data_IF_685173571195
#
_entry.id   IF_685173571195
#
_cell.length_a   1.000
_cell.length_b   1.000
_cell.length_c   1.000
_cell.angle_alpha   90.00
_cell.angle_beta   90.00
_cell.angle_gamma   90.00
#
_symmetry.space_group_name_H-M   'P 1'
#
loop_
_entity.id
_entity.type
_entity.pdbx_description
1 polymer ?
#
# COMPACT_ATOMS: atom_id res chain seq x y z
N UNK A 1 38.66 5.91 -7.14
CA UNK A 1 37.41 4.76 -7.49
C UNK A 1 36.01 5.09 -8.26
N UNK A 2 36.63 4.84 -9.70
CA UNK A 2 35.10 4.94 -10.10
C UNK A 2 33.49 4.63 -9.35
N UNK A 3 33.09 5.38 -9.12
CA UNK A 3 31.73 4.89 -8.48
C UNK A 3 31.21 3.79 -9.40
N UNK A 4 30.60 3.12 -8.29
CA UNK A 4 30.17 2.06 -9.05
C UNK A 4 28.49 2.46 -9.11
N UNK A 5 28.33 1.96 -11.08
CA UNK A 5 26.79 2.43 -11.48
C UNK A 5 26.13 1.31 -10.84
N UNK A 6 25.15 1.75 -9.69
CA UNK A 6 24.55 0.69 -8.80
C UNK A 6 23.09 0.48 -9.52
N UNK A 7 22.36 1.26 -10.67
CA UNK A 7 21.72 0.99 -11.31
C UNK A 7 21.98 -0.23 -12.53
N UNK A 8 23.03 -0.05 -13.00
CA UNK A 8 23.39 -1.08 -13.84
C UNK A 8 23.52 -2.33 -12.76
N UNK A 9 24.21 -2.23 -11.88
CA UNK A 9 24.73 -4.10 -11.10
C UNK A 9 22.81 -4.57 -10.88
N UNK A 10 22.02 -3.64 -10.24
CA UNK A 10 20.63 -4.03 -10.11
C UNK A 10 20.18 -4.42 -11.25
N UNK A 11 19.78 -4.06 -12.78
CA UNK A 11 19.27 -4.18 -13.85
C UNK A 11 20.09 -5.37 -14.34
N UNK A 12 21.33 -5.62 -14.60
CA UNK A 12 21.90 -7.03 -14.85
C UNK A 12 21.18 -8.07 -14.67
N UNK A 13 21.34 -7.94 -13.15
CA UNK A 13 20.90 -9.40 -11.58
C UNK A 13 19.84 -9.46 -12.09
N UNK A 14 18.97 -8.31 -12.32
CA UNK A 14 17.64 -8.08 -12.49
C UNK A 14 16.98 -8.88 -13.56
N UNK A 15 18.00 -8.21 -14.66
CA UNK A 15 17.04 -8.96 -16.34
C UNK A 15 17.62 -10.82 -16.35
N UNK A 16 18.53 -11.21 -15.71
CA UNK A 16 19.05 -12.24 -15.49
C UNK A 16 18.48 -13.12 -14.79
N UNK A 17 17.70 -12.84 -13.51
CA UNK A 17 17.04 -13.76 -12.41
C UNK A 17 15.56 -13.21 -12.94
N UNK A 18 14.76 -12.41 -13.25
CA UNK A 18 13.73 -12.20 -13.47
C UNK A 18 12.81 -11.89 -14.92
N UNK A 19 13.85 -12.64 -15.85
CA UNK A 19 13.29 -12.15 -17.63
C UNK A 19 12.01 -12.90 -17.58
N UNK A 20 11.25 -13.55 -16.97
CA UNK A 20 10.18 -14.41 -17.28
C UNK A 20 9.13 -13.55 -17.10
N UNK A 21 9.39 -12.59 -15.65
CA UNK A 21 8.14 -11.96 -15.65
C UNK A 21 8.32 -10.87 -16.17
N UNK A 22 9.30 -10.22 -17.05
CA UNK A 22 9.15 -9.32 -18.30
C UNK A 22 8.56 -9.53 -19.28
N UNK A 23 8.63 -11.10 -20.13
CA UNK A 23 8.25 -11.70 -20.81
C UNK A 23 6.54 -11.76 -20.80
N UNK A 24 6.16 -12.02 -19.11
CA UNK A 24 4.97 -12.04 -18.80
C UNK A 24 3.93 -10.82 -18.79
N UNK A 25 4.81 -9.72 -18.26
CA UNK A 25 4.02 -7.87 -18.62
C UNK A 25 3.88 -7.86 -20.06
N UNK A 26 5.08 -8.15 -20.88
CA UNK A 26 5.38 -7.53 -22.39
C UNK A 26 4.13 -8.66 -22.89
N UNK A 27 4.03 -9.48 -22.91
CA UNK A 27 2.73 -10.51 -23.31
C UNK A 27 1.39 -10.26 -23.14
N UNK A 28 1.19 -9.60 -21.74
CA UNK A 28 -0.15 -9.10 -21.31
C UNK A 28 -0.11 -7.77 -22.04
N UNK A 29 0.69 -7.25 -22.02
CA UNK A 29 0.50 -5.91 -22.83
C UNK A 29 0.33 -5.55 -24.13
N UNK A 30 0.04 -7.12 -25.11
CA UNK A 30 0.24 -6.78 -25.95
C UNK A 30 -1.32 -6.79 -26.63
N UNK A 31 -2.39 -7.67 -25.70
CA UNK A 31 -3.57 -7.21 -25.66
C UNK A 31 -4.63 -6.42 -25.33
N UNK A 32 -3.73 -5.56 -25.01
CA UNK A 32 -4.51 -4.64 -23.62
C UNK A 32 -4.69 -3.60 -24.50
N UNK A 33 -6.09 -3.08 -23.88
CA UNK A 33 -7.02 -2.26 -24.61
C UNK A 33 -7.05 -1.10 -23.62
N UNK A 34 -6.62 0.19 -23.88
CA UNK A 34 -7.09 1.15 -23.06
C UNK A 34 -8.34 1.47 -22.84
N UNK A 35 -8.76 1.67 -21.55
CA UNK A 35 -10.04 2.14 -21.04
C UNK A 35 -9.79 3.22 -21.16
N UNK A 36 -10.34 4.45 -22.00
CA UNK A 36 -10.33 5.83 -22.02
C UNK A 36 -10.99 6.39 -20.84
N UNK A 37 -12.52 6.18 -20.35
CA UNK A 37 -13.68 6.30 -20.03
C UNK A 37 -13.24 6.66 -18.29
N UNK A 38 -11.55 5.86 -18.16
CA UNK A 38 -11.22 6.57 -16.33
C UNK A 38 -10.24 7.44 -16.06
N UNK A 39 -10.57 8.27 -15.07
CA UNK A 39 -9.24 8.94 -15.12
C UNK A 39 -9.21 8.46 -13.51
N UNK A 40 -7.92 8.78 -13.21
CA UNK A 40 -7.34 8.45 -11.52
C UNK A 40 -6.52 9.63 -10.98
N UNK A 41 -7.08 10.18 -9.77
CA UNK A 41 -6.30 11.16 -8.78
C UNK A 41 -5.36 10.71 -8.59
N UNK A 42 -3.99 10.76 -8.85
CA UNK A 42 -2.95 10.10 -8.19
C UNK A 42 -2.25 11.82 -7.55
N UNK A 43 -1.24 11.80 -6.63
CA UNK A 43 -0.41 12.91 -6.60
C UNK A 43 1.47 12.94 -6.28
N UNK A 44 1.81 13.31 -6.52
CA UNK A 44 3.87 13.02 -6.04
C UNK A 44 3.83 14.47 -4.71
N UNK A 45 5.16 14.13 -4.43
CA UNK A 45 5.19 15.56 -3.48
C UNK A 45 6.51 15.84 -4.40
N UNK A 46 7.14 16.94 -3.94
CA UNK A 46 8.11 17.48 -4.58
C UNK A 46 8.55 18.58 -3.96
N UNK A 47 9.66 18.95 -3.27
CA UNK A 47 10.48 20.08 -2.33
C UNK A 47 9.26 19.98 -1.47
N UNK A 48 8.74 19.32 -0.56
CA UNK A 48 7.70 19.05 0.47
C UNK A 48 6.68 19.76 0.09
N UNK A 49 6.11 20.07 -1.01
CA UNK A 49 4.76 20.59 -1.80
C UNK A 49 4.39 18.96 -2.11
N UNK A 50 2.82 18.62 -2.14
CA UNK A 50 2.17 18.16 -2.79
C UNK A 50 1.66 18.47 -4.65
N UNK A 51 1.43 17.67 -5.54
CA UNK A 51 1.44 17.64 -6.64
C UNK A 51 0.22 16.78 -6.91
N UNK A 52 -0.78 17.32 -7.21
CA UNK A 52 -2.06 16.31 -7.79
C UNK A 52 -1.40 15.94 -9.47
N UNK A 53 -1.93 14.91 -10.26
CA UNK A 53 -1.75 14.44 -11.23
C UNK A 53 -2.54 13.35 -11.59
N UNK A 54 -3.76 13.70 -12.75
CA UNK A 54 -4.75 12.77 -13.50
C UNK A 54 -4.02 12.06 -14.94
N UNK A 55 -3.75 10.89 -14.26
CA UNK A 55 -3.87 9.76 -15.53
C UNK A 55 -5.27 8.97 -15.95
N UNK A 56 -5.08 8.90 -16.93
CA UNK A 56 -6.41 7.66 -17.76
C UNK A 56 -6.08 6.82 -18.05
N UNK A 57 -6.75 6.35 -17.75
CA UNK A 57 -7.25 4.71 -18.55
C UNK A 57 -6.21 4.31 -19.71
N UNK A 58 -5.18 4.59 -20.35
CA UNK A 58 -4.69 4.95 -21.86
C UNK A 58 -3.48 3.83 -20.88
N UNK A 59 -2.82 3.92 -19.48
CA UNK A 59 -1.90 3.34 -19.12
C UNK A 59 -2.51 1.73 -18.35
N UNK A 60 -1.35 1.16 -18.40
CA UNK A 60 -1.38 0.27 -17.70
C UNK A 60 -0.51 0.03 -16.60
N UNK A 61 -1.42 -0.05 -15.33
CA UNK A 61 -0.92 0.59 -14.02
C UNK A 61 -0.29 -0.42 -13.05
N UNK A 62 0.88 -0.46 -12.92
CA UNK A 62 1.85 -0.66 -11.98
C UNK A 62 2.08 -1.07 -10.64
N UNK A 63 0.95 -1.19 -9.74
CA UNK A 63 1.01 -0.90 -8.44
C UNK A 63 2.21 -1.69 -7.60
N UNK A 64 2.57 -0.68 -6.56
CA UNK A 64 3.98 -1.06 -5.83
C UNK A 64 3.09 -0.81 -4.81
N UNK A 65 3.90 -0.77 -3.46
CA UNK A 65 3.14 -0.10 -1.86
C UNK A 65 4.17 0.16 -0.88
N UNK A 66 3.60 1.11 0.04
CA UNK A 66 4.55 1.37 1.09
C UNK A 66 3.48 1.31 1.97
N UNK A 67 4.79 1.16 3.09
CA UNK A 67 3.29 1.25 4.86
C UNK A 67 3.15 2.47 5.01
N UNK A 68 2.03 3.10 4.64
CA UNK A 68 1.83 4.32 4.79
C UNK A 68 1.70 5.10 5.96
N UNK A 69 1.67 4.43 7.25
CA UNK A 69 1.21 5.17 8.80
C UNK A 69 2.99 5.69 9.13
N UNK A 70 4.39 5.00 8.61
CA UNK A 70 5.49 4.84 9.32
C UNK A 70 6.16 5.82 7.87
N UNK A 71 6.43 6.99 8.38
CA UNK A 71 7.37 8.26 7.95
C UNK A 71 8.46 7.72 7.35
N UNK A 72 9.41 6.77 7.60
CA UNK A 72 10.96 6.13 7.06
C UNK A 72 10.09 5.11 6.04
N UNK A 73 11.04 5.19 5.02
CA UNK A 73 11.48 3.77 3.76
C UNK A 73 12.09 3.02 4.93
N UNK A 74 11.86 1.72 4.53
CA UNK A 74 12.28 0.25 5.06
C UNK A 74 12.87 -0.44 3.86
N UNK A 75 13.96 -0.96 4.22
CA UNK A 75 14.57 -1.63 3.27
C UNK A 75 13.83 -2.15 2.52
N UNK A 76 12.88 -3.19 2.69
CA UNK A 76 11.50 -3.82 1.96
C UNK A 76 10.88 -2.50 0.51
N UNK A 77 11.10 -1.45 1.09
CA UNK A 77 9.80 -0.76 0.49
C UNK A 77 10.73 -0.38 -0.91
N UNK A 78 12.09 -0.04 -0.44
CA UNK A 78 13.08 0.77 -1.17
C UNK A 78 13.51 -0.59 -2.61
N UNK A 79 13.11 -1.77 -1.97
CA UNK A 79 13.52 -2.84 -3.08
C UNK A 79 12.40 -3.08 -3.67
N UNK A 80 11.02 -2.81 -3.54
CA UNK A 80 9.84 -2.82 -3.79
C UNK A 80 9.63 -1.71 -4.72
N UNK A 81 9.79 -0.25 -4.47
CA UNK A 81 9.87 0.55 -5.68
C UNK A 81 10.72 0.04 -7.00
N UNK A 82 12.25 0.38 -6.23
CA UNK A 82 12.85 -0.54 -7.37
C UNK A 82 12.65 -1.46 -8.68
N UNK A 83 11.91 -2.37 -7.78
CA UNK A 83 11.72 -3.43 -8.55
C UNK A 83 10.28 -2.95 -9.34
N UNK A 84 9.33 -1.93 -8.88
CA UNK A 84 7.96 -1.48 -9.79
C UNK A 84 9.06 -1.03 -10.99
N UNK A 85 10.24 -0.19 -11.01
CA UNK A 85 11.08 0.72 -11.92
C UNK A 85 11.38 -0.40 -13.00
N UNK A 86 11.70 -1.77 -12.11
CA UNK A 86 12.81 -2.34 -13.26
C UNK A 86 11.85 -2.73 -14.03
N UNK A 87 10.37 -3.36 -13.86
CA UNK A 87 9.42 -3.82 -14.31
C UNK A 87 8.93 -3.14 -15.32
N UNK A 88 8.22 -1.73 -14.80
CA UNK A 88 7.78 -0.73 -15.68
C UNK A 88 8.96 -0.20 -16.91
N UNK A 89 10.21 -0.47 -16.51
CA UNK A 89 10.90 0.41 -18.14
C UNK A 89 11.31 -0.89 -18.90
N UNK A 90 11.57 -1.73 -18.14
CA UNK A 90 11.78 -3.54 -19.30
C UNK A 90 10.69 -3.91 -20.14
N UNK A 91 9.59 -3.70 -19.20
CA UNK A 91 8.32 -3.71 -19.80
C UNK A 91 7.49 -2.71 -21.11
N UNK A 92 8.24 -1.24 -20.73
CA UNK A 92 7.81 -0.76 -21.95
C UNK A 92 8.69 -0.69 -22.98
N UNK A 93 10.00 -0.77 -22.33
CA UNK A 93 11.79 -0.74 -23.53
C UNK A 93 11.18 -2.09 -24.42
N UNK A 94 11.12 -3.65 -23.73
CA UNK A 94 11.03 -4.97 -24.53
C UNK A 94 9.45 -4.87 -25.60
N UNK A 95 8.49 -3.75 -25.13
CA UNK A 95 7.45 -3.87 -26.08
C UNK A 95 7.51 -3.05 -27.27
N UNK A 96 8.25 -2.16 -27.53
CA UNK A 96 8.71 -1.39 -28.02
C UNK A 96 9.74 -2.38 -29.09
N UNK A 97 10.69 -2.88 -28.35
CA UNK A 97 11.79 -3.47 -29.07
C UNK A 97 12.22 -5.10 -29.62
N UNK A 98 11.28 -5.64 -28.99
CA UNK A 98 10.99 -6.82 -28.76
C UNK A 98 11.73 -7.64 -27.89
N UNK A 99 11.23 -9.24 -27.54
CA UNK A 99 11.54 -9.77 -26.30
C UNK A 99 13.54 -10.74 -26.82
N UNK A 100 13.59 -9.93 -27.70
CA UNK A 100 15.80 -10.43 -28.18
C UNK A 100 16.58 -10.39 -27.24
N UNK A 101 17.48 -11.68 -27.65
CA UNK A 101 18.56 -11.73 -26.66
C UNK A 101 19.09 -10.26 -26.32
N UNK A 102 19.48 -9.55 -25.15
CA UNK A 102 20.01 -8.91 -24.66
C UNK A 102 21.41 -8.30 -24.62
N UNK A 103 21.19 -7.46 -25.09
CA UNK A 103 23.22 -6.79 -25.63
C UNK A 103 23.16 -5.74 -24.61
N UNK A 104 24.41 -5.49 -24.91
CA UNK A 104 25.30 -4.18 -24.00
C UNK A 104 24.35 -2.93 -23.90
N UNK A 105 24.40 -2.50 -25.23
CA UNK A 105 23.44 -1.76 -26.03
C UNK A 105 22.02 -0.99 -25.33
N UNK A 106 21.30 -2.03 -24.95
CA UNK A 106 19.60 -2.65 -24.48
C UNK A 106 20.11 -2.28 -23.10
N UNK A 107 21.15 -2.90 -22.00
CA UNK A 107 21.05 -2.12 -20.71
C UNK A 107 21.55 -0.98 -20.83
N UNK A 108 22.58 -0.47 -21.71
CA UNK A 108 22.63 1.17 -21.28
C UNK A 108 21.24 2.32 -21.79
N UNK A 109 20.65 1.61 -22.11
CA UNK A 109 19.64 2.52 -23.11
C UNK A 109 18.56 2.30 -21.53
N UNK A 110 18.38 0.85 -21.12
CA UNK A 110 17.06 1.04 -19.91
C UNK A 110 18.21 1.70 -18.77
N UNK A 111 19.33 1.45 -18.51
CA UNK A 111 19.30 2.29 -17.33
C UNK A 111 19.45 4.01 -17.70
N UNK A 112 19.14 3.90 -18.78
CA UNK A 112 18.66 5.84 -18.96
C UNK A 112 17.75 5.83 -18.87
N UNK A 113 16.44 5.05 -19.45
CA UNK A 113 15.24 5.14 -18.87
C UNK A 113 14.56 5.25 -17.43
N UNK A 114 15.73 4.26 -16.43
CA UNK A 114 15.69 4.16 -15.10
C UNK A 114 15.95 5.45 -14.42
N UNK A 115 16.70 6.55 -15.19
CA UNK A 115 17.05 7.71 -14.47
C UNK A 115 15.83 8.54 -14.79
N UNK A 116 14.93 8.60 -15.62
CA UNK A 116 13.60 9.37 -15.87
C UNK A 116 12.30 8.73 -15.21
N UNK A 117 11.35 9.95 -14.90
CA UNK A 117 10.09 9.07 -14.50
C UNK A 117 9.38 8.51 -14.58
N UNK A 118 8.88 7.92 -14.03
CA UNK A 118 7.93 6.62 -14.64
C UNK A 118 6.64 7.53 -15.57
N UNK A 119 6.73 6.59 -17.03
CA UNK A 119 6.27 7.34 -18.17
C UNK A 119 6.11 6.12 -19.24
N UNK A 120 5.28 6.26 -20.44
CA UNK A 120 5.12 5.45 -21.37
C UNK A 120 3.87 4.20 -21.08
N UNK A 121 4.01 3.30 -21.20
CA UNK A 121 2.38 2.45 -21.40
C UNK A 121 2.04 1.62 -20.35
N UNK A 122 3.21 1.31 -19.66
CA UNK A 122 3.19 0.88 -18.12
C UNK A 122 3.92 1.72 -17.34
N UNK A 123 2.83 1.94 -16.28
CA UNK A 123 3.25 3.58 -15.25
C UNK A 123 3.04 2.58 -14.04
N UNK A 124 4.33 2.87 -13.10
CA UNK A 124 4.61 2.51 -12.11
C UNK A 124 3.62 3.36 -10.97
N UNK A 125 2.86 3.14 -10.10
CA UNK A 125 2.60 3.94 -8.70
C UNK A 125 2.78 3.32 -7.55
N UNK A 126 2.48 3.78 -6.57
CA UNK A 126 2.44 3.70 -4.88
C UNK A 126 1.15 3.36 -4.27
N UNK A 127 0.15 2.68 -4.51
CA UNK A 127 -0.57 2.08 -3.43
C UNK A 127 -0.48 2.28 -1.77
N UNK A 128 -1.20 3.52 -1.40
CA UNK A 128 -1.16 3.66 -0.26
C UNK A 128 -2.15 3.69 1.24
N UNK A 129 -2.95 2.98 1.87
CA UNK A 129 -3.49 2.81 2.66
C UNK A 129 -3.64 3.49 4.12
N UNK A 130 -4.52 4.14 3.83
CA UNK A 130 -4.38 5.88 4.83
C UNK A 130 -5.64 4.94 5.85
N UNK A 131 -6.31 4.01 5.78
CA UNK A 131 -7.00 3.38 7.10
C UNK A 131 -6.60 2.68 7.84
N UNK A 132 -5.26 2.54 8.00
CA UNK A 132 -3.86 2.09 8.91
C UNK A 132 -3.69 2.88 9.88
N UNK A 133 -3.58 1.99 11.05
CA UNK A 133 -3.54 2.62 12.42
C UNK A 133 -1.71 3.83 12.40
N UNK A 134 -1.61 4.37 12.89
CA UNK A 134 -0.42 5.39 12.60
C UNK A 134 1.08 4.76 12.85
N UNK A 135 1.10 4.21 14.06
CA UNK A 135 2.06 2.97 14.29
C UNK A 135 2.18 1.37 14.19
N UNK A 136 1.51 1.08 13.15
CA UNK A 136 0.86 -0.33 13.00
C UNK A 136 2.02 -1.46 13.37
N UNK A 137 3.07 -0.78 13.50
CA UNK A 137 4.69 -2.48 13.81
C UNK A 137 5.05 -1.69 14.81
N UNK A 138 4.74 -1.05 15.38
CA UNK A 138 5.63 0.24 16.41
C UNK A 138 7.16 0.70 16.25
N UNK A 139 7.09 0.85 14.91
CA UNK A 139 8.65 1.09 14.27
C UNK A 139 8.41 2.55 13.92
N UNK A 140 7.16 3.58 14.63
CA UNK A 140 7.18 5.08 14.51
C UNK A 140 7.97 5.83 15.33
N UNK A 141 9.25 6.57 14.63
CA UNK A 141 9.73 7.39 15.84
C UNK A 141 8.50 8.98 16.56
N UNK A 142 7.24 8.48 16.20
CA UNK A 142 6.30 9.66 16.60
C UNK A 142 5.31 8.77 17.75
N UNK A 143 5.50 7.58 18.21
CA UNK A 143 4.54 6.39 18.98
C UNK A 143 4.23 6.84 19.92
N UNK A 144 4.98 7.19 20.85
CA UNK A 144 5.00 8.18 22.11
C UNK A 144 3.73 9.26 22.16
N UNK A 145 4.16 10.19 20.94
CA UNK A 145 3.38 11.44 20.82
C UNK A 145 1.97 10.72 20.26
N UNK A 146 1.78 10.14 19.51
CA UNK A 146 0.30 9.53 19.15
C UNK A 146 -0.59 8.96 19.89
N UNK A 147 0.11 8.19 20.49
CA UNK A 147 -0.52 7.94 22.26
C UNK A 147 -0.77 8.65 23.22
N UNK A 148 0.24 9.59 23.45
CA UNK A 148 -0.35 11.04 24.08
C UNK A 148 -1.38 11.61 23.89
N UNK A 149 -1.46 12.10 21.97
CA UNK A 149 -2.38 12.84 22.68
C UNK A 149 -4.00 12.10 21.52
N UNK A 150 -3.72 11.13 22.39
CA UNK A 150 -4.91 10.18 21.87
C UNK A 150 -5.69 9.71 20.61
N UNK A 151 -4.57 10.14 19.71
CA UNK A 151 -4.54 9.43 18.27
C UNK A 151 -4.21 7.91 17.44
N UNK A 152 -3.54 7.63 18.65
CA UNK A 152 -2.99 6.04 18.25
C UNK A 152 -4.19 4.97 17.77
N UNK A 153 -5.66 5.11 18.04
CA UNK A 153 -6.54 4.27 17.45
C UNK A 153 -7.45 4.76 16.43
N UNK A 154 -7.00 6.05 15.66
CA UNK A 154 -7.15 6.72 14.61
C UNK A 154 -6.95 6.20 13.45
N UNK A 155 -7.57 6.23 11.84
CA UNK A 155 -7.33 5.81 10.95
C UNK A 155 -5.60 7.22 10.38
N UNK A 156 -5.27 6.39 10.07
CA UNK A 156 -3.62 7.78 9.64
C UNK A 156 -4.41 8.71 8.94
N UNK A 157 -5.42 8.76 8.31
CA UNK A 157 -6.02 9.62 7.38
C UNK A 157 -6.21 11.06 8.18
N UNK A 158 -6.88 10.10 9.30
CA UNK A 158 -7.32 11.54 10.44
C UNK A 158 -6.59 12.03 11.52
N UNK A 159 -5.22 11.32 11.84
CA UNK A 159 -4.12 12.10 12.75
C UNK A 159 -3.89 13.36 12.35
N UNK A 160 -3.14 14.28 13.18
CA UNK A 160 -2.90 15.57 12.98
C UNK A 160 -1.72 15.34 13.63
N UNK A 161 -0.69 16.94 12.88
CA UNK A 161 0.60 16.75 13.77
C UNK A 161 0.90 17.94 14.72
N UNK A 162 0.43 18.64 15.10
CA UNK A 162 0.24 19.90 15.80
C UNK A 162 0.61 18.80 17.63
N UNK A 163 0.10 18.05 17.42
CA UNK A 163 0.67 17.59 19.03
C UNK A 163 1.86 16.60 19.18
N UNK A 164 2.32 16.18 17.93
CA UNK A 164 3.28 15.23 17.27
C UNK A 164 4.46 15.90 18.17
N UNK A 165 5.76 14.79 18.49
CA UNK A 165 7.30 14.96 18.85
C UNK A 165 7.58 13.15 18.64
N UNK A 166 8.89 13.69 18.24
CA UNK A 166 10.16 12.69 18.13
C UNK A 166 9.85 12.00 19.77
N UNK A 167 9.68 10.72 19.83
CA UNK A 167 9.74 10.01 20.89
C UNK A 167 11.71 9.71 21.02
N UNK A 168 12.04 10.44 21.96
CA UNK A 168 13.41 10.61 22.52
C UNK A 168 14.04 8.80 23.03
N UNK A 169 12.78 8.32 23.26
CA UNK A 169 13.01 7.23 24.26
C UNK A 169 13.36 6.24 23.30
N UNK A 170 12.65 5.97 22.12
CA UNK A 170 12.61 5.00 20.96
C UNK A 170 13.77 5.15 19.76
N UNK A 171 14.55 6.83 19.75
CA UNK A 171 15.34 7.23 19.14
C UNK A 171 16.71 6.42 20.10
N UNK A 172 16.46 6.54 21.05
CA UNK A 172 17.99 6.28 22.17
C UNK A 172 18.01 4.73 22.02
N UNK A 173 17.12 4.02 22.21
CA UNK A 173 16.70 2.52 21.87
C UNK A 173 17.38 2.11 20.23
N UNK A 174 16.44 2.64 18.98
CA UNK A 174 17.01 1.97 17.80
C UNK A 174 17.85 2.91 17.05
N UNK A 175 18.74 3.87 17.56
CA UNK A 175 19.64 4.66 16.50
C UNK A 175 20.36 3.63 15.78
N UNK A 176 20.68 3.48 14.66
CA UNK A 176 21.18 2.70 13.93
C UNK A 176 20.35 1.64 13.38
N UNK A 177 19.43 1.46 13.95
CA UNK A 177 18.81 0.01 13.67
C UNK A 177 17.65 -0.18 13.46
N UNK A 178 16.93 0.76 13.65
CA UNK A 178 15.71 0.97 12.89
C UNK A 178 15.55 2.39 11.96
N UNK A 179 16.07 3.28 12.74
CA UNK A 179 16.18 4.66 12.28
C UNK A 179 17.54 5.56 12.32
N UNK A 180 17.98 6.59 11.56
CA UNK A 180 18.50 7.02 11.82
C UNK A 180 18.70 8.24 12.28
N UNK A 181 19.97 9.18 12.82
CA UNK A 181 19.96 10.63 13.47
C UNK A 181 19.27 11.48 11.97
N UNK A 182 20.07 11.23 10.89
CA UNK A 182 19.47 12.07 9.70
C UNK A 182 18.09 11.79 9.32
N UNK A 183 17.43 10.70 9.52
CA UNK A 183 15.90 10.48 9.38
C UNK A 183 15.42 11.38 10.20
N UNK A 184 15.42 11.35 11.87
CA UNK A 184 14.97 12.25 12.86
C UNK A 184 14.70 13.45 12.79
N UNK A 185 16.34 13.58 12.35
CA UNK A 185 16.37 15.31 11.75
C UNK A 185 15.28 15.94 10.50
N UNK A 186 15.06 14.85 9.25
CA UNK A 186 14.47 14.98 8.74
C UNK A 186 12.51 15.14 8.89
N UNK A 187 12.34 14.05 9.68
CA UNK A 187 11.33 14.04 10.37
C UNK A 187 10.75 15.42 10.87
N UNK A 188 11.78 15.71 12.49
CA UNK A 188 11.25 17.10 12.78
C UNK A 188 11.33 18.17 12.11
N UNK A 189 12.10 18.04 10.83
CA UNK A 189 11.81 19.70 10.03
C UNK A 189 10.47 18.88 9.31
N UNK A 190 10.31 18.54 8.80
CA UNK A 190 9.12 18.40 7.89
C UNK A 190 7.99 18.13 9.34
N UNK A 191 7.78 17.64 10.22
CA UNK A 191 6.53 17.55 11.67
C UNK A 191 6.71 19.54 11.53
N UNK A 192 7.88 20.16 11.65
CA UNK A 192 7.82 21.22 12.14
C UNK A 192 7.05 22.38 11.22
N UNK A 193 7.39 22.29 9.47
CA UNK A 193 6.90 22.66 8.32
C UNK A 193 5.58 22.71 8.10
N UNK A 194 5.00 21.47 8.94
CA UNK A 194 3.49 20.42 7.83
C UNK A 194 2.46 21.53 7.73
N UNK A 195 2.55 22.86 6.97
CA UNK A 195 1.14 23.88 7.26
C UNK A 195 -0.25 23.21 7.07
N UNK A 196 -0.37 22.37 7.02
CA UNK A 196 -1.75 21.57 6.80
C UNK A 196 -1.72 20.94 7.81
N UNK A 197 -1.07 21.00 8.44
CA UNK A 197 -1.25 19.85 10.33
C UNK A 197 -2.00 18.29 9.87
N UNK A 198 -1.59 17.66 8.23
CA UNK A 198 -1.74 16.61 7.59
C UNK A 198 -1.37 15.58 8.05
N UNK A 199 -1.06 14.34 9.37
CA UNK A 199 0.08 13.58 9.51
C UNK A 199 0.35 12.64 7.81
N UNK A 200 -0.53 12.57 7.39
CA UNK A 200 0.13 11.56 6.05
C UNK A 200 0.31 12.56 5.12
N UNK A 201 -0.13 13.49 4.99
CA UNK A 201 1.17 14.45 4.33
C UNK A 201 2.68 14.55 4.81
N UNK A 202 2.30 14.89 5.91
CA UNK A 202 4.04 15.10 6.45
C UNK A 202 5.09 13.69 5.72
N UNK A 203 3.95 12.11 6.14
CA UNK A 203 4.58 11.10 6.00
C UNK A 203 5.08 10.93 4.89
N UNK A 204 4.40 11.08 3.98
CA UNK A 204 4.40 10.79 2.10
C UNK A 204 5.81 11.94 2.30
N UNK A 205 5.47 13.50 2.46
CA UNK A 205 6.51 14.26 2.11
C UNK A 205 8.28 14.04 2.38
N UNK A 206 8.28 13.47 3.70
CA UNK A 206 9.52 12.65 4.56
C UNK A 206 9.73 11.48 3.32
N UNK A 207 8.61 10.61 2.83
CA UNK A 207 9.21 9.51 1.99
C UNK A 207 9.61 9.83 0.63
N UNK A 208 8.93 11.17 -0.13
CA UNK A 208 9.57 11.73 -1.08
C UNK A 208 10.75 12.07 -1.09
N UNK A 209 11.48 12.97 0.43
CA UNK A 209 12.58 13.42 0.30
C UNK A 209 13.88 12.29 0.58
N UNK A 210 13.21 10.97 1.11
CA UNK A 210 13.99 10.49 0.59
C UNK A 210 14.67 9.64 -0.34
N UNK A 211 12.86 8.96 -1.25
CA UNK A 211 13.45 8.50 -2.81
C UNK A 211 14.03 9.58 -3.48
N UNK A 212 13.89 10.79 -3.31
CA UNK A 212 14.45 11.70 -4.11
C UNK A 212 16.40 11.36 -3.96
N UNK A 213 16.75 11.55 -2.89
CA UNK A 213 18.26 11.30 -2.41
C UNK A 213 18.67 9.55 -2.81
N UNK A 214 17.95 8.91 -2.41
CA UNK A 214 17.77 7.52 -3.14
C UNK A 214 18.08 7.63 -4.38
N UNK A 215 17.24 7.84 -5.37
CA UNK A 215 17.49 7.81 -6.59
C UNK A 215 19.04 8.64 -7.34
N UNK A 216 19.38 9.60 -6.65
CA UNK A 216 20.45 10.35 -7.00
C UNK A 216 21.84 8.70 -6.71
N UNK A 217 21.45 8.62 -5.80
CA UNK A 217 22.30 7.20 -5.29
C UNK A 217 22.48 6.10 -5.65
N UNK A 218 21.48 5.19 -6.33
CA UNK A 218 20.98 4.10 -7.08
C UNK A 218 21.46 4.63 -8.42
N UNK A 219 20.81 5.71 -9.06
CA UNK A 219 20.56 6.18 -10.34
C UNK A 219 19.65 5.58 -10.86
N UNK A 220 18.51 5.55 -10.02
CA UNK A 220 16.97 4.92 -10.25
C UNK A 220 15.83 5.79 -10.20
N UNK A 221 15.45 6.44 -10.92
CA UNK A 221 14.29 7.28 -10.56
C UNK A 221 13.46 6.77 -9.54
N UNK A 222 12.75 6.96 -8.33
CA UNK A 222 12.01 5.91 -7.30
C UNK A 222 11.15 6.94 -7.00
N UNK A 223 11.01 8.22 -7.55
CA UNK A 223 9.80 9.06 -7.04
C UNK A 223 8.51 8.82 -7.99
N UNK A 224 8.11 7.46 -7.61
CA UNK A 224 6.59 7.36 -8.23
C UNK A 224 5.35 7.79 -8.29
N UNK A 225 4.57 8.19 -8.95
CA UNK A 225 3.13 9.02 -8.67
C UNK A 225 2.31 7.66 -7.09
N UNK A 226 1.61 8.03 -6.43
CA UNK A 226 0.88 8.16 -5.09
C UNK A 226 -0.37 7.73 -5.57
N UNK A 227 -1.01 7.19 -4.76
CA UNK A 227 -2.62 6.73 -4.58
C UNK A 227 -3.30 6.74 -3.27
N UNK A 228 -4.30 7.12 -2.58
CA UNK A 228 -4.16 6.93 -1.09
C UNK A 228 -5.67 6.73 -1.18
N UNK A 229 -5.63 5.38 -0.46
CA UNK A 229 -7.18 4.60 -0.51
C UNK A 229 -7.29 3.81 1.27
N UNK A 230 -8.59 3.74 1.54
CA UNK A 230 -9.59 4.05 0.95
C UNK A 230 -10.22 5.56 1.03
N UNK A 231 -10.01 5.80 2.63
CA UNK A 231 -10.73 7.01 3.21
C UNK A 231 -10.48 8.32 2.30
N UNK A 232 -9.61 9.04 1.94
CA UNK A 232 -9.53 10.06 1.18
C UNK A 232 -9.96 9.98 -0.23
N UNK A 233 -10.14 8.41 -0.80
CA UNK A 233 -10.97 8.52 -1.93
C UNK A 233 -12.50 8.35 -1.53
N UNK A 234 -12.90 7.75 -0.60
CA UNK A 234 -14.38 8.02 0.15
C UNK A 234 -14.54 9.43 0.54
N UNK A 235 -13.94 9.96 1.09
CA UNK A 235 -14.32 11.56 1.10
C UNK A 235 -14.40 12.46 0.14
N UNK A 236 -13.61 12.30 -1.05
CA UNK A 236 -13.79 12.96 -2.15
C UNK A 236 -15.11 12.57 -3.41
N UNK A 237 -15.48 11.23 -3.72
CA UNK A 237 -16.65 10.30 -4.23
C UNK A 237 -18.05 10.73 -3.74
N UNK A 238 -18.93 10.77 -4.64
CA UNK A 238 -19.92 11.03 -4.21
C UNK A 238 -20.89 9.65 -3.67
N UNK A 239 -22.00 9.93 -3.32
CA UNK A 239 -22.74 8.68 -2.46
C UNK A 239 -23.00 7.81 -3.37
N UNK A 240 -22.72 7.60 -4.84
CA UNK A 240 -22.92 6.94 -5.73
C UNK A 240 -21.81 6.75 -6.29
N UNK A 241 -21.01 6.32 -5.74
CA UNK A 241 -19.42 6.40 -6.23
C UNK A 241 -18.82 4.67 -6.21
N UNK A 242 -17.66 4.60 -6.26
CA UNK A 242 -17.58 2.99 -6.65
C UNK A 242 -17.38 2.60 -5.42
N UNK A 243 -16.41 3.04 -4.39
CA UNK A 243 -16.07 2.40 -2.88
C UNK A 243 -17.53 2.26 -1.98
N UNK A 244 -18.36 3.27 -2.52
CA UNK A 244 -19.56 3.89 -1.67
C UNK A 244 -20.64 2.46 -2.12
N UNK A 245 -20.58 2.06 -3.49
CA UNK A 245 -21.10 0.81 -4.23
C UNK A 245 -20.88 -0.46 -3.96
N UNK A 246 -19.90 -0.24 -3.79
CA UNK A 246 -18.82 -1.94 -3.68
C UNK A 246 -19.53 -1.81 -1.76
N UNK A 247 -19.08 -1.00 -1.32
CA UNK A 247 -19.60 -1.39 0.22
C UNK A 247 -21.20 -1.74 -0.06
N UNK A 248 -22.05 -0.83 -0.12
CA UNK A 248 -23.28 -0.97 -0.70
C UNK A 248 -23.78 -2.69 -0.89
N UNK A 249 -22.94 -3.10 -1.82
CA UNK A 249 -23.54 -4.86 -2.03
C UNK A 249 -23.15 -5.56 -1.66
N UNK A 250 -21.82 -5.23 -0.55
CA UNK A 250 -21.49 -6.37 0.12
C UNK A 250 -22.18 -6.60 1.22
N UNK A 251 -22.84 -5.51 1.88
CA UNK A 251 -23.96 -5.40 2.52
C UNK A 251 -25.15 -5.51 2.85
N UNK A 252 -25.59 -5.82 1.06
CA UNK A 252 -27.12 -5.72 1.14
C UNK A 252 -27.92 -6.48 1.21
N UNK A 253 -27.65 -8.16 2.18
CA UNK A 253 -28.19 -9.41 2.69
C UNK A 253 -26.84 -10.03 2.84
N UNK A 254 -27.54 -11.07 3.77
CA UNK A 254 -26.81 -11.96 4.51
C UNK A 254 -26.07 -13.02 3.15
N UNK A 255 -26.67 -13.17 2.22
CA UNK A 255 -25.83 -14.05 1.10
C UNK A 255 -24.33 -13.16 0.25
N UNK A 256 -24.76 -12.11 0.03
CA UNK A 256 -23.74 -11.08 0.07
C UNK A 256 -22.74 -10.73 1.06
N UNK A 257 -23.18 -10.93 2.40
CA UNK A 257 -21.96 -10.83 3.61
C UNK A 257 -21.27 -11.95 3.59
N UNK A 258 -22.69 -13.33 3.38
CA UNK A 258 -21.71 -14.76 3.30
C UNK A 258 -20.77 -14.96 2.04
N UNK A 259 -20.90 -14.35 0.80
CA UNK A 259 -20.16 -14.52 0.01
C UNK A 259 -18.69 -13.84 0.03
N UNK A 260 -18.62 -12.66 0.42
CA UNK A 260 -17.78 -12.00 0.63
C UNK A 260 -16.89 -12.70 1.86
N UNK A 261 -17.70 -12.75 3.31
CA UNK A 261 -16.96 -13.78 4.13
C UNK A 261 -15.76 -15.39 3.38
N UNK A 262 -16.08 -15.75 2.40
CA UNK A 262 -16.22 -17.17 1.69
C UNK A 262 -14.95 -16.61 0.53
N UNK A 263 -15.12 -15.51 0.29
CA UNK A 263 -14.06 -15.10 -0.59
C UNK A 263 -12.41 -14.89 -0.06
N UNK A 264 -12.67 -14.77 1.85
CA UNK A 264 -11.94 -14.09 2.40
C UNK A 264 -11.60 -15.62 3.35
N UNK A 265 -11.73 -16.64 2.84
CA UNK A 265 -11.54 -18.20 3.42
C UNK A 265 -12.09 -18.23 4.96
N UNK A 266 -13.17 -17.07 5.15
CA UNK A 266 -13.87 -17.45 6.87
C UNK A 266 -15.31 -17.66 6.74
N UNK A 267 -16.15 -18.40 7.52
CA UNK A 267 -17.13 -18.35 8.08
C UNK A 267 -17.80 -17.29 8.72
N UNK A 268 -19.31 -17.06 8.14
CA UNK A 268 -20.10 -16.08 8.92
C UNK A 268 -20.59 -16.42 10.21
N UNK A 269 -21.00 -17.45 10.55
CA UNK A 269 -21.04 -18.86 11.64
C UNK A 269 -20.41 -17.59 12.80
N UNK A 270 -19.69 -17.01 13.29
CA UNK A 270 -19.33 -16.07 14.19
C UNK A 270 -19.94 -15.08 14.02
N UNK A 271 -20.04 -14.19 12.83
CA UNK A 271 -20.28 -12.93 12.37
C UNK A 271 -20.06 -11.77 13.45
N UNK A 272 -18.58 -11.91 13.12
CA UNK A 272 -17.51 -11.20 14.07
C UNK A 272 -16.48 -10.24 13.09
N UNK A 273 -16.37 -10.59 12.00
CA UNK A 273 -15.72 -10.08 11.06
C UNK A 273 -15.92 -8.76 10.07
N UNK A 274 -15.92 -7.45 10.45
CA UNK A 274 -16.49 -6.12 9.90
C UNK A 274 -15.79 -6.11 8.58
N UNK A 275 -16.62 -6.42 7.48
CA UNK A 275 -16.50 -6.00 6.10
C UNK A 275 -16.00 -4.27 5.95
N UNK A 276 -16.42 -3.72 6.66
CA UNK A 276 -16.25 -2.59 6.79
C UNK A 276 -16.48 -2.06 7.88
N UNK A 277 -14.94 -1.59 8.88
CA UNK A 277 -15.09 -1.42 10.45
C UNK A 277 -15.33 0.12 10.95
N UNK A 278 -17.21 0.51 11.31
CA UNK A 278 -17.60 1.87 11.48
C UNK A 278 -16.36 2.62 12.23
N UNK A 279 -16.43 4.22 12.01
CA UNK A 279 -15.46 4.85 12.95
C UNK A 279 -16.15 5.84 14.11
N UNK A 280 -15.47 5.60 15.53
CA UNK A 280 -16.63 6.47 16.22
C UNK A 280 -16.85 7.63 15.98
N UNK A 281 -17.94 8.20 16.71
CA UNK A 281 -17.57 9.47 16.69
C UNK A 281 -16.62 10.24 17.59
N UNK A 282 -15.96 9.67 18.73
CA UNK A 282 -14.40 9.98 18.85
C UNK A 282 -13.50 9.93 17.69
N UNK A 283 -13.77 9.16 16.82
CA UNK A 283 -12.90 9.19 15.18
C UNK A 283 -12.17 7.91 15.48
N UNK A 284 -12.00 6.72 16.17
CA UNK A 284 -11.44 5.67 16.24
C UNK A 284 -11.79 4.96 15.26
N UNK A 285 -11.12 4.25 14.36
CA UNK A 285 -11.10 3.63 13.33
C UNK A 285 -10.08 2.11 12.82
N UNK A 286 -9.49 2.61 14.43
CA UNK A 286 -8.61 0.99 14.23
C UNK A 286 -8.95 -0.33 13.92
N UNK A 287 -8.85 -0.96 13.01
CA UNK A 287 -9.26 -2.31 12.97
C UNK A 287 -8.59 -3.49 13.86
N UNK A 288 -7.53 -2.99 14.43
CA UNK A 288 -7.10 -3.95 15.18
C UNK A 288 -8.05 -3.77 16.48
N UNK A 289 -8.38 -2.48 17.04
CA UNK A 289 -8.87 -2.46 18.11
C UNK A 289 -10.59 -2.26 18.37
N UNK A 290 -11.40 -2.45 17.12
CA UNK A 290 -12.57 -2.82 16.49
C UNK A 290 -13.25 -4.35 16.91
N UNK A 291 -13.82 -4.62 17.64
CA UNK A 291 -14.78 -5.74 17.78
C UNK A 291 -16.31 -5.85 17.40
N UNK A 292 -16.51 -6.19 16.35
CA UNK A 292 -18.13 -6.54 15.41
C UNK A 292 -18.84 -7.70 15.84
N UNK A 293 -19.72 -7.34 15.91
CA UNK A 293 -21.24 -8.48 15.95
C UNK A 293 -21.90 -7.96 14.84
N UNK A 294 -22.57 -8.59 14.38
CA UNK A 294 -23.37 -8.53 13.28
C UNK A 294 -24.95 -9.21 13.28
N UNK A 295 -25.61 -8.74 13.51
CA UNK A 295 -26.94 -9.36 13.27
C UNK A 295 -28.09 -9.12 12.19
N UNK A 296 -28.85 -10.04 12.23
CA UNK A 296 -29.56 -9.85 10.63
C UNK A 296 -31.24 -10.43 11.32
N UNK A 297 -31.82 -9.80 10.28
CA UNK A 297 -33.83 -10.55 10.88
C UNK A 297 -34.13 -10.48 9.38
N UNK A 298 -34.48 -12.34 9.51
CA UNK A 298 -33.88 -12.74 8.38
C UNK A 298 -32.99 -12.65 7.62
N UNK A 299 -32.63 -12.59 6.54
CA UNK A 299 -32.20 -12.11 5.08
C UNK A 299 -31.93 -10.85 5.47
N UNK A 300 -32.24 -9.67 5.82
CA UNK A 300 -31.56 -8.48 6.47
C UNK A 300 -30.76 -8.47 7.46
N UNK A 301 -30.13 -7.27 6.63
CA UNK A 301 -28.88 -6.71 8.09
C UNK A 301 -29.59 -6.01 8.78
N UNK A 302 -29.89 -6.20 9.75
CA UNK A 302 -30.77 -5.64 10.89
C UNK A 302 -29.33 -4.97 11.63
N UNK A 303 -28.37 -5.02 12.00
CA UNK A 303 -27.21 -3.85 12.14
C UNK A 303 -25.94 -4.55 12.93
N UNK A 304 -25.29 -3.78 13.00
CA UNK A 304 -23.84 -4.15 13.40
C UNK A 304 -23.32 -3.27 14.82
N UNK A 305 -22.85 -4.25 15.87
CA UNK A 305 -22.29 -3.74 16.61
C UNK A 305 -21.29 -3.60 16.89
N UNK A 306 -20.23 -2.45 17.56
CA UNK A 306 -18.75 -2.27 17.62
C UNK A 306 -18.35 -1.78 18.85
N UNK A 307 -17.75 -2.26 19.32
CA UNK A 307 -16.53 -2.13 20.26
C UNK A 307 -15.59 -1.96 20.39
N UNK A 308 -15.42 -0.41 20.55
CA UNK A 308 -13.24 -0.29 20.80
C UNK A 308 -12.86 -0.79 21.97
N UNK A 309 -11.56 -1.76 21.91
CA UNK A 309 -11.03 -1.37 22.75
C UNK A 309 -9.44 -1.79 22.95
N UNK A 310 -8.87 -0.31 24.06
CA UNK A 310 -7.03 -0.78 23.92
C UNK A 310 -6.51 -1.97 24.15
N UNK A 311 -6.00 -1.60 22.61
CA UNK A 311 -5.39 -3.12 22.10
C UNK A 311 -3.62 -3.02 22.34
N UNK A 312 -3.11 -4.01 22.23
CA UNK A 312 -1.35 -4.15 21.42
C UNK A 312 -1.78 -4.30 19.92
N UNK A 313 -0.52 -3.27 19.16
CA UNK A 313 -0.72 -3.38 17.73
C UNK A 313 0.32 -4.36 17.33
N UNK A 314 0.98 -4.53 16.16
CA UNK A 314 1.83 -5.58 15.60
C UNK A 314 2.84 -5.34 16.58
N UNK A 315 3.69 -6.08 16.69
CA UNK A 315 5.46 -5.84 17.10
C UNK A 315 6.57 -5.59 15.55
N UNK A 316 7.70 -4.77 15.82
CA UNK A 316 8.60 -4.67 15.18
C UNK A 316 9.21 -5.77 14.91
N UNK A 317 10.48 -6.12 14.21
CA UNK A 317 11.09 -7.21 13.48
C UNK A 317 12.65 -7.42 14.82
N UNK A 318 12.59 -6.52 15.23
CA UNK A 318 13.75 -6.20 16.23
C UNK A 318 13.49 -6.10 17.56
N UNK A 319 12.35 -6.08 18.27
CA UNK A 319 11.81 -6.03 19.44
C UNK A 319 10.46 -6.35 19.46
N UNK A 320 10.02 -7.72 19.67
CA UNK A 320 8.99 -8.19 19.98
C UNK A 320 8.34 -7.32 20.68
N UNK A 321 8.82 -7.42 22.37
CA UNK A 321 7.97 -6.90 23.29
C UNK A 321 8.04 -5.46 23.28
N UNK A 322 8.43 -4.46 21.97
CA UNK A 322 7.79 -2.98 22.25
C UNK A 322 6.89 -3.10 21.20
N UNK A 323 5.80 -3.28 21.53
CA UNK A 323 4.70 -3.10 20.74
C UNK A 323 3.58 -1.74 20.97
N UNK A 324 3.26 -1.01 20.51
CA UNK A 324 2.31 0.11 20.25
C UNK A 324 0.89 -0.02 20.63
N UNK A 325 0.41 0.65 20.79
CA UNK A 325 -1.36 0.48 21.76
C UNK A 325 -1.81 1.32 20.53
N UNK A 326 -3.00 1.16 20.47
CA UNK A 326 -4.22 1.44 19.77
C UNK A 326 -5.17 1.72 21.24
N UNK A 327 -5.01 3.02 21.44
CA UNK A 327 -6.10 3.11 22.72
C UNK A 327 -7.41 3.97 22.62
N UNK A 328 -8.50 3.22 23.11
CA UNK A 328 -9.55 3.30 22.40
C UNK A 328 -10.53 2.89 23.25
N UNK A 329 -11.77 3.65 23.96
CA UNK A 329 -12.46 3.05 24.28
C UNK A 329 -14.15 3.28 24.02
N UNK A 330 -14.66 2.42 23.23
CA UNK A 330 -16.21 2.95 22.45
C UNK A 330 -16.60 1.90 22.54
N UNK A 331 -18.52 2.10 22.30
CA UNK A 331 -19.46 0.67 22.28
C UNK A 331 -20.88 1.51 21.68
N UNK A 332 -21.10 1.61 20.50
CA UNK A 332 -21.66 2.08 19.65
C UNK A 332 -22.76 1.01 18.03
N UNK A 333 -23.29 1.13 17.68
CA UNK A 333 -24.49 0.13 16.98
C UNK A 333 -24.94 1.53 15.86
N UNK A 334 -24.15 0.51 14.71
CA UNK A 334 -24.69 0.92 13.28
C UNK A 334 -25.67 0.24 12.45
N UNK A 335 -27.09 1.01 12.33
CA UNK A 335 -27.86 0.10 11.54
C UNK A 335 -27.86 -0.53 10.23
N UNK A 336 -28.29 -1.34 9.68
CA UNK A 336 -27.79 -2.37 8.78
C UNK A 336 -27.98 -1.14 7.87
N UNK A 337 -29.12 -0.31 7.33
CA UNK A 337 -29.98 0.26 6.23
C UNK A 337 -28.45 1.74 6.34
N UNK A 338 -27.83 2.04 7.15
CA UNK A 338 -26.72 2.93 6.80
C UNK A 338 -25.56 2.72 6.14
N UNK A 339 -25.76 0.55 6.35
CA UNK A 339 -24.37 0.09 5.33
C UNK A 339 -24.42 -0.71 4.02
N UNK A 340 -26.36 -0.31 3.96
CA UNK A 340 -26.59 -0.95 2.57
C UNK A 340 -27.00 0.10 1.91
N UNK A 341 -27.05 1.61 2.54
CA UNK A 341 -27.53 2.64 1.40
C UNK A 341 -26.19 3.56 1.96
N UNK A 342 -24.74 2.79 1.65
CA UNK A 342 -23.55 3.68 2.74
C UNK A 342 -23.00 5.04 1.94
N UNK A 343 -23.06 6.03 2.47
CA UNK A 343 -22.48 7.51 2.71
C UNK A 343 -21.45 7.53 3.78
N UNK A 344 -20.36 7.59 3.40
CA UNK A 344 -19.06 8.27 4.38
C UNK A 344 -19.37 9.01 5.46
N UNK A 345 -20.04 10.31 4.65
CA UNK A 345 -20.59 11.19 5.48
C UNK A 345 -21.83 10.86 6.60
N UNK A 346 -22.27 9.79 6.69
CA UNK A 346 -22.78 9.44 7.71
C UNK A 346 -23.00 8.56 8.47
N UNK A 347 -21.60 7.14 7.87
CA UNK A 347 -20.91 6.25 8.50
C UNK A 347 -19.64 5.86 7.97
N UNK A 348 -18.85 6.54 8.59
CA UNK A 348 -17.29 7.30 8.18
C UNK A 348 -17.12 5.64 8.46
N UNK A 349 -16.49 5.11 7.62
CA UNK A 349 -15.85 3.22 7.55
C UNK A 349 -14.39 2.78 6.91
N UNK A 350 -13.84 2.19 7.63
CA UNK A 350 -12.36 2.11 7.00
C UNK A 350 -12.63 -0.15 5.97
N UNK A 351 -13.13 0.46 4.95
CA UNK A 351 -13.42 -1.37 4.56
C UNK A 351 -11.96 -1.91 4.08
N UNK A 352 -12.22 -3.40 4.46
CA UNK A 352 -11.06 -4.65 4.68
C UNK A 352 -10.67 -4.49 2.78
N UNK A 353 -9.50 -4.48 3.13
CA UNK A 353 -8.46 -4.33 1.82
C UNK A 353 -8.37 -4.68 0.21
N UNK A 354 -9.28 -5.95 0.47
CA UNK A 354 -9.99 -6.86 -0.78
C UNK A 354 -10.84 -6.17 -1.19
N UNK A 355 -11.73 -5.09 -0.50
CA UNK A 355 -13.01 -4.36 -1.13
C UNK A 355 -12.68 -3.51 -1.60
N UNK A 356 -11.59 -2.71 -1.10
CA UNK A 356 -11.14 -1.26 -2.10
C UNK A 356 -10.13 -1.49 -2.89
N UNK A 357 -9.71 -2.68 -3.39
CA UNK A 357 -8.52 -2.96 -3.82
C UNK A 357 -9.39 -3.57 -5.36
N UNK A 358 -11.10 -3.87 -5.38
CA UNK A 358 -11.57 -3.29 -6.52
C UNK A 358 -12.21 -1.92 -7.56
N UNK A 359 -11.63 -0.97 -6.79
CA UNK A 359 -11.48 0.88 -7.40
C UNK A 359 -9.86 0.79 -7.47
N UNK A 360 -9.31 0.29 -6.74
CA UNK A 360 -7.87 0.50 -7.44
C UNK A 360 -7.48 0.15 -8.69
N UNK A 361 -6.84 1.29 -9.83
CA UNK A 361 -6.69 1.14 -11.25
C UNK A 361 -5.34 0.32 -11.31
N UNK A 362 -5.19 -0.83 -10.62
CA UNK A 362 -4.06 -1.55 -11.18
C UNK A 362 -4.13 -2.90 -11.99
N UNK A 363 -3.27 -2.94 -12.77
CA UNK A 363 -3.72 -3.79 -14.08
C UNK A 363 -2.80 -4.78 -13.88
N UNK A 364 -1.66 -4.53 -12.94
CA UNK A 364 -0.59 -5.06 -12.08
C UNK A 364 -0.22 -5.04 -10.92
N UNK A 365 -0.31 -5.81 -9.74
CA UNK A 365 -0.02 -5.70 -8.91
C UNK A 365 1.72 -6.51 -8.03
N UNK A 366 2.90 -5.35 -7.99
CA UNK A 366 3.95 -6.09 -7.08
C UNK A 366 3.51 -6.14 -5.44
N UNK A 367 3.92 -7.45 -5.05
CA UNK A 367 3.66 -7.71 -3.85
C UNK A 367 5.83 -7.88 -2.71
N UNK A 368 5.53 -6.63 -1.61
CA UNK A 368 6.98 -7.37 -1.18
C UNK A 368 7.33 -8.58 -0.10
N UNK A 369 7.38 -9.42 -0.76
CA UNK A 369 7.56 -10.84 0.36
C UNK A 369 6.68 -11.59 0.64
N UNK A 370 5.44 -12.07 -0.33
CA UNK A 370 4.55 -12.76 0.05
C UNK A 370 5.00 -14.23 0.44
N UNK A 371 4.96 -14.75 1.11
CA UNK A 371 5.50 -16.30 1.90
C UNK A 371 6.69 -16.15 2.73
N UNK A 372 7.14 -14.64 3.13
CA UNK A 372 8.04 -14.18 4.10
C UNK A 372 7.40 -14.38 5.64
N UNK A 373 6.20 -13.99 5.09
CA UNK A 373 5.21 -13.00 6.41
C UNK A 373 4.04 -13.57 6.32
N UNK A 374 3.65 -14.97 5.74
CA UNK A 374 2.51 -15.65 5.48
C UNK A 374 0.95 -14.83 5.05
N UNK A 375 1.32 -14.01 4.32
CA UNK A 375 0.01 -13.26 3.59
C UNK A 375 -0.52 -13.60 2.58
N UNK A 376 -0.57 -15.09 2.32
CA UNK A 376 -1.51 -15.92 1.17
C UNK A 376 -2.82 -15.79 1.37
N UNK A 377 -2.97 -15.59 2.50
CA UNK A 377 -4.46 -15.28 2.67
C UNK A 377 -4.81 -14.23 1.92
N UNK A 378 -3.98 -12.78 1.89
CA UNK A 378 -4.41 -12.02 1.49
C UNK A 378 -4.43 -11.88 0.12
N UNK A 379 -3.39 -12.47 -0.45
CA UNK A 379 -4.06 -12.56 -1.87
C UNK A 379 -4.71 -13.69 -2.66
N UNK A 380 -5.00 -14.40 -1.40
CA UNK A 380 -6.56 -15.90 -1.75
C UNK A 380 -7.37 -14.81 -2.07
N UNK A 381 -8.10 -14.05 -0.76
CA UNK A 381 -9.27 -12.77 -0.45
C UNK A 381 -8.56 -11.84 -2.02
N UNK A 382 -8.15 -11.10 -2.33
CA UNK A 382 -8.05 -10.22 -3.46
C UNK A 382 -8.26 -10.62 -4.59
N UNK A 383 -7.42 -12.35 -5.25
CA UNK A 383 -7.74 -12.53 -6.07
C UNK A 383 -9.30 -13.89 -6.00
N UNK A 384 -9.61 -13.65 -5.08
CA UNK A 384 -11.59 -14.65 -5.16
C UNK A 384 -12.16 -13.25 -5.29
N UNK A 385 -12.63 -12.85 -4.49
CA UNK A 385 -12.81 -11.27 -3.98
C UNK A 385 -13.19 -10.81 -6.27
N UNK A 386 -12.00 -10.78 -6.79
CA UNK A 386 -12.46 -10.46 -8.26
C UNK A 386 -12.95 -11.70 -9.26
N UNK A 387 -12.54 -12.74 -8.49
CA UNK A 387 -13.04 -13.65 -9.61
C UNK A 387 -14.55 -13.99 -9.37
N UNK A 388 -14.94 -13.75 -8.06
CA UNK A 388 -16.52 -13.77 -7.97
C UNK A 388 -17.63 -12.12 -8.46
N UNK A 389 -17.06 -11.12 -8.10
CA UNK A 389 -17.22 -10.06 -9.29
C UNK A 389 -17.47 -10.62 -10.76
N UNK A 390 -15.79 -11.22 -11.27
CA UNK A 390 -16.42 -11.41 -12.80
C UNK A 390 -17.24 -12.69 -13.22
N UNK A 391 -17.71 -13.28 -12.39
CA UNK A 391 -19.07 -13.67 -12.38
C UNK A 391 -20.16 -13.22 -12.18
N UNK A 392 -20.45 -11.90 -11.38
CA UNK A 392 -21.48 -11.47 -11.39
C UNK A 392 -21.93 -11.46 -9.65
N UNK A 393 -21.41 -12.54 -9.07
CA UNK A 393 -21.59 -13.47 -8.51
C UNK A 393 -22.43 -12.60 -6.93
N UNK A 394 -21.01 -11.82 -6.34
CA UNK A 394 -20.80 -10.76 -5.43
C UNK A 394 -21.57 -8.99 -5.45
N UNK A 395 -20.22 -8.26 -6.41
CA UNK A 395 -20.71 -7.08 -6.76
C UNK A 395 -21.11 -7.03 -7.99
N UNK A 396 -22.72 -6.53 -8.25
CA UNK A 396 -22.81 -6.45 -9.76
C UNK A 396 -22.44 -4.85 -10.30
N UNK A 397 -22.48 -5.07 -11.69
CA UNK A 397 -22.28 -3.71 -12.24
C UNK A 397 -21.19 -2.90 -12.03
N UNK A 398 -20.28 -3.52 -11.75
CA UNK A 398 -18.76 -2.51 -11.54
C UNK A 398 -18.42 -2.30 -12.84
N UNK A 399 -18.79 -2.61 -14.02
CA UNK A 399 -18.94 -1.89 -15.27
C UNK A 399 -19.32 -0.90 -16.10
N UNK A 400 -20.88 -0.66 -14.89
CA UNK A 400 -20.94 0.97 -15.14
C UNK A 400 -19.77 1.96 -14.24
N UNK A 401 -19.27 1.52 -13.75
CA UNK A 401 -18.01 2.43 -12.68
C UNK A 401 -16.78 2.71 -13.63
N UNK A 402 -16.39 1.59 -14.56
CA UNK A 402 -15.54 1.42 -15.57
C UNK A 402 -14.23 0.45 -14.98
N UNK A 403 -14.53 -0.35 -14.26
CA UNK A 403 -14.09 -1.62 -13.24
C UNK A 403 -13.37 -2.29 -14.04
N UNK A 404 -12.91 -2.79 -14.84
CA UNK A 404 -12.13 -4.29 -14.73
C UNK A 404 -11.93 -5.18 -13.86
N UNK A 405 -13.05 -6.62 -14.26
CA UNK A 405 -12.98 -7.24 -13.26
C UNK A 405 -12.27 -8.56 -13.66
N UNK A 406 -11.41 -8.44 -14.69
CA UNK A 406 -9.65 -9.39 -14.98
C UNK A 406 -9.13 -8.92 -13.55
N UNK A 407 -8.49 -10.19 -13.55
CA UNK A 407 -7.72 -10.01 -12.13
C UNK A 407 -6.02 -9.32 -12.71
N UNK A 408 -5.61 -8.46 -12.13
CA UNK A 408 -4.32 -8.11 -12.66
C UNK A 408 -3.48 -9.17 -12.07
N UNK A 409 -2.04 -9.01 -13.07
CA UNK A 409 -0.79 -9.67 -12.87
C UNK A 409 -0.33 -9.28 -11.41
N UNK A 410 0.07 -10.63 -11.22
CA UNK A 410 0.26 -11.02 -9.55
C UNK A 410 2.08 -10.90 -9.95
N UNK A 411 2.91 -10.27 -9.22
CA UNK A 411 3.89 -10.22 -9.36
C UNK A 411 4.10 -10.00 -7.73
N UNK A 412 5.62 -11.13 -7.03
CA UNK A 412 6.06 -10.85 -5.70
C UNK A 412 7.57 -10.85 -6.21
N UNK A 413 8.20 -10.37 -4.98
CA UNK A 413 9.88 -10.12 -4.07
C UNK A 413 9.78 -11.70 -4.05
N UNK A 414 10.74 -12.41 -4.80
CA UNK A 414 10.80 -13.63 -4.09
C UNK A 414 11.57 -13.45 -2.27
N UNK A 415 11.25 -13.95 -1.57
CA UNK A 415 12.03 -14.37 -0.46
C UNK A 415 13.06 -14.48 -0.01
N UNK A 416 13.86 -15.58 -0.79
CA UNK A 416 15.51 -15.59 -0.43
C UNK A 416 15.84 -14.29 -1.04
N UNK A 417 15.35 -13.08 -2.01
CA UNK A 417 16.09 -12.30 -2.16
C UNK A 417 15.69 -11.15 -1.82
N UNK A 418 14.86 -11.31 -0.99
CA UNK A 418 14.78 -9.99 0.04
C UNK A 418 15.70 -8.94 0.57
N UNK A 419 15.85 -8.05 0.24
CA UNK A 419 16.86 -7.25 0.72
C UNK A 419 17.09 -6.90 2.86
N UNK A 420 17.81 -7.10 3.24
CA UNK A 420 17.59 -7.04 4.85
C UNK A 420 18.57 -6.35 5.35
N UNK A 421 18.79 -5.21 6.25
CA UNK A 421 19.77 -4.39 6.87
C UNK A 421 21.05 -5.55 6.92
N UNK A 422 22.38 -4.78 6.45
CA UNK A 422 23.19 -6.33 6.46
C UNK A 422 23.82 -6.42 7.48
N UNK A 423 23.63 -5.36 8.71
CA UNK A 423 24.54 -6.12 10.11
C UNK A 423 23.37 -6.36 11.05
N UNK A 424 21.76 -5.71 11.06
CA UNK A 424 20.93 -6.49 11.91
C UNK A 424 20.02 -6.89 11.29
N UNK A 425 20.14 -7.92 9.97
CA UNK A 425 19.36 -8.86 9.61
C UNK A 425 17.93 -8.58 9.87
N UNK A 426 17.39 -7.81 9.21
CA UNK A 426 15.86 -7.40 9.75
C UNK A 426 15.47 -6.26 8.19
N UNK A 427 13.94 -6.67 7.93
CA UNK A 427 13.78 -6.18 6.96
C UNK A 427 12.97 -4.24 6.93
N UNK A 428 12.64 -4.49 8.38
CA UNK A 428 12.03 -3.47 9.19
C UNK A 428 12.73 -2.20 9.38
N UNK A 429 14.09 -2.17 9.21
CA UNK A 429 15.25 -0.96 9.49
C UNK A 429 14.59 -0.49 8.21
N UNK A 430 14.88 0.99 8.63
CA UNK A 430 14.74 2.40 7.64
C UNK A 430 16.06 2.08 6.98
N UNK A 431 16.15 2.33 5.42
CA UNK A 431 16.91 2.20 4.51
C UNK A 431 18.04 3.75 5.21
N UNK A 432 17.73 4.42 5.57
CA UNK A 432 18.90 5.43 6.15
C UNK A 432 19.72 4.78 7.28
N UNK A 433 19.32 3.59 8.06
CA UNK A 433 20.33 2.93 9.00
C UNK A 433 21.74 2.54 8.27
N UNK A 434 21.06 1.96 6.57
CA UNK A 434 22.54 1.53 5.57
C UNK A 434 22.97 1.84 5.40
N UNK A 435 24.13 1.66 6.36
CA UNK A 435 26.00 2.81 5.44
C UNK A 435 26.47 2.22 4.69
N UNK A 436 26.36 1.32 4.00
CA UNK A 436 26.74 0.77 2.28
C UNK A 436 25.30 0.35 1.47
N UNK A 437 24.81 1.32 1.26
CA UNK A 437 23.89 0.84 -0.14
C UNK A 437 24.05 -0.09 -0.90
N UNK A 438 25.63 0.00 -1.30
CA UNK A 438 26.34 -0.99 -2.68
C UNK A 438 25.88 -2.49 -1.73
N UNK A 439 26.09 -2.86 -0.69
CA UNK A 439 25.96 -4.56 -0.17
C UNK A 439 24.77 -4.61 -0.73
N UNK A 440 23.15 -3.93 -0.69
CA UNK A 440 21.89 -3.92 -0.76
C UNK A 440 21.89 -4.23 -2.21
N UNK A 441 22.20 -3.30 -3.04
CA UNK A 441 22.37 -4.16 -4.39
C UNK A 441 22.97 -5.34 -5.08
N UNK A 442 24.18 -5.75 -4.52
CA UNK A 442 24.95 -6.65 -4.12
C UNK A 442 24.34 -7.96 -4.04
N UNK A 443 22.78 -7.85 -3.39
CA UNK A 443 22.58 -8.98 -2.70
C UNK A 443 21.38 -9.24 -3.36
N UNK A 444 21.15 -8.90 -4.75
CA UNK A 444 20.67 -8.90 -5.87
C UNK A 444 18.83 -8.99 -5.72
N UNK A 445 18.02 -9.22 -6.66
CA UNK A 445 16.76 -8.95 -6.92
C UNK A 445 15.72 -9.75 -7.89
N UNK A 446 15.29 -10.57 -7.65
CA UNK A 446 13.93 -11.69 -8.02
C UNK A 446 12.62 -11.52 -8.28
N UNK A 447 11.91 -10.92 -8.74
CA UNK A 447 10.74 -11.17 -8.73
C UNK A 447 10.35 -12.57 -9.43
N UNK A 448 8.68 -12.69 -9.25
CA UNK A 448 8.54 -13.83 -9.27
C UNK A 448 7.54 -13.79 -9.88
N UNK A 449 6.59 -14.26 -10.72
CA UNK A 449 4.77 -14.16 -11.43
C UNK A 449 4.02 -15.39 -10.68
N UNK A 450 3.36 -14.70 -9.87
CA UNK A 450 2.37 -15.33 -9.06
C UNK A 450 0.79 -15.99 -10.13
N UNK A 451 0.94 -17.49 -9.91
CA UNK A 451 0.04 -18.25 -10.68
C UNK A 451 -1.18 -18.14 -10.12
N UNK A 452 -2.09 -17.79 -9.78
CA UNK A 452 -3.25 -17.78 -8.86
C UNK A 452 -4.10 -18.60 -10.16
N UNK A 453 -4.03 -20.17 -8.46
CA UNK A 453 -4.30 -21.32 -9.40
C UNK A 453 -5.90 -21.25 -9.21
#
# INVERSE_FOLDING_TARGET
MASLNLAKVILEDFLKNSRQCIETLVKSLSPFEANKKRNFDFYYFKNGKKYEVKLDGKHFFLRSSVEYSNPQLTVEEVQGIIAARLLEVCGNYFLQYGLNEIRQEDINEICEMLCNPSEGLVVAFLLNTDDAEPDRYSMNPLKESIVTSGQSAFPSAYVKTDELKIDENFVRKYDGTLISQGEITLISQCLENSGNKSYVDMVDAVKYIQMEKLSEFFGINMCLYSLRMPIETLQKEANQGLLHHIISEVHRDYHSIEDAYTCMGRSIKKRTTLLTVPHSAEGYGSKRAARGRIYFDGEKLKSVRVSYQTTSLYPNAIDPDDVSIAKAEDEFVVDGEALTNYSFEVTPSSPQFFLYSLASPEDAALWHGIGAFGARELLKSYASIRFACAKKALIRNLENYGVSTRIPLQFNLAPDYMWVHPKHRNIDASIGCVENLEELAKMGMRIEHLMLG
#
